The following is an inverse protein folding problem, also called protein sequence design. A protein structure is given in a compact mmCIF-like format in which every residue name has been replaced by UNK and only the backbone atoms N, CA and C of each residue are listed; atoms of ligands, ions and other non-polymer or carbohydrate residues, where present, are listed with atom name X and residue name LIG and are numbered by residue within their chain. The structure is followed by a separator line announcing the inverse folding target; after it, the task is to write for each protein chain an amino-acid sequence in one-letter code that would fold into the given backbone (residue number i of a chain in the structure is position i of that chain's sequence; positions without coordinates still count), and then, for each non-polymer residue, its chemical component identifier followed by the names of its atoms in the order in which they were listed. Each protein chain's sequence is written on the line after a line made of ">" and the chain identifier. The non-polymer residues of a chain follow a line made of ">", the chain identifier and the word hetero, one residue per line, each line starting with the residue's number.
data_IF_717495179911
#
_entry.id   IF_717495179911
#
_cell.length_a   1.000
_cell.length_b   1.000
_cell.length_c   1.000
_cell.angle_alpha   90.00
_cell.angle_beta   90.00
_cell.angle_gamma   90.00
#
_symmetry.space_group_name_H-M   'P 1'
#
loop_
_entity.id
_entity.type
_entity.pdbx_description
1 polymer ?
#
# COMPACT_ATOMS: atom_id res chain seq x y z
N UNK A 1 17.31 55.32 -35.45
CA UNK A 1 16.37 54.67 -34.10
C UNK A 1 16.02 53.27 -34.49
N UNK A 2 16.94 52.49 -34.63
CA UNK A 2 16.41 50.91 -34.56
C UNK A 2 15.78 50.44 -33.31
N UNK A 3 14.58 49.83 -33.24
CA UNK A 3 14.41 49.08 -32.49
C UNK A 3 14.25 47.56 -32.67
N UNK A 4 14.97 47.40 -31.32
CA UNK A 4 16.01 45.66 -31.70
C UNK A 4 14.21 44.67 -31.11
N UNK A 5 14.47 43.90 -31.91
CA UNK A 5 13.44 42.68 -31.18
C UNK A 5 13.62 42.42 -30.22
N UNK A 6 12.46 42.11 -29.17
CA UNK A 6 11.92 42.11 -27.94
C UNK A 6 12.82 40.40 -27.72
N UNK A 7 14.05 40.15 -26.89
CA UNK A 7 14.66 38.80 -26.14
C UNK A 7 13.19 38.70 -25.62
N UNK A 8 12.47 37.14 -25.77
CA UNK A 8 11.46 36.78 -25.00
C UNK A 8 12.54 35.61 -24.52
N UNK A 9 13.04 36.08 -23.43
CA UNK A 9 13.70 34.94 -22.17
C UNK A 9 12.51 34.78 -21.30
N UNK A 10 11.85 33.14 -21.95
CA UNK A 10 11.49 32.50 -21.14
C UNK A 10 12.16 30.79 -21.58
N UNK A 11 13.05 30.72 -21.84
CA UNK A 11 13.97 29.44 -21.75
C UNK A 11 13.42 27.94 -20.65
N UNK A 12 12.34 28.08 -20.48
CA UNK A 12 11.94 26.66 -19.37
C UNK A 12 12.26 25.30 -20.40
N UNK A 13 13.94 25.12 -19.41
CA UNK A 13 14.60 24.22 -19.76
C UNK A 13 14.11 23.01 -19.88
N UNK A 14 13.58 22.57 -21.51
CA UNK A 14 13.20 21.12 -21.57
C UNK A 14 13.49 19.95 -20.35
N UNK A 15 12.44 19.32 -20.00
CA UNK A 15 12.39 18.24 -19.32
C UNK A 15 13.36 17.44 -20.30
N UNK A 16 14.51 16.85 -19.29
CA UNK A 16 15.61 15.58 -19.55
C UNK A 16 15.17 14.30 -18.90
N UNK A 17 15.87 13.35 -19.73
CA UNK A 17 16.11 11.44 -19.29
C UNK A 17 14.33 11.49 -18.93
N UNK A 18 14.08 10.48 -18.14
CA UNK A 18 13.02 10.00 -17.74
C UNK A 18 11.68 11.53 -17.74
N UNK A 19 12.07 12.43 -17.37
CA UNK A 19 10.49 13.36 -17.65
C UNK A 19 10.02 14.26 -19.43
N UNK A 20 10.97 13.85 -19.71
CA UNK A 20 11.05 14.01 -21.45
C UNK A 20 9.95 12.54 -22.11
N UNK A 21 10.64 11.58 -21.67
CA UNK A 21 10.00 10.06 -22.12
C UNK A 21 8.52 10.39 -21.60
N UNK A 22 8.21 10.53 -20.09
CA UNK A 22 6.93 10.34 -19.83
C UNK A 22 5.98 11.84 -20.83
N UNK A 23 6.79 12.76 -20.71
CA UNK A 23 6.33 13.64 -21.36
C UNK A 23 5.64 13.32 -22.70
N UNK A 24 6.77 12.36 -23.42
CA UNK A 24 5.78 12.24 -24.69
C UNK A 24 5.08 10.87 -24.75
N UNK A 25 5.16 9.97 -23.90
CA UNK A 25 4.46 9.00 -23.16
C UNK A 25 2.83 9.40 -22.98
N UNK A 26 3.07 11.04 -22.55
CA UNK A 26 1.40 11.33 -22.54
C UNK A 26 0.41 11.73 -23.35
N UNK A 27 1.71 11.84 -24.73
CA UNK A 27 0.92 13.19 -26.20
C UNK A 27 0.09 11.68 -26.42
N UNK A 28 0.75 10.49 -26.53
CA UNK A 28 -0.54 9.61 -27.21
C UNK A 28 0.09 8.22 -26.44
N UNK A 29 -1.38 7.54 -25.97
CA UNK A 29 -1.39 6.42 -25.17
C UNK A 29 -0.58 5.49 -26.00
N UNK A 30 -0.71 5.14 -27.44
CA UNK A 30 0.08 4.24 -28.25
C UNK A 30 1.61 4.23 -27.67
N UNK A 31 2.54 4.83 -27.41
CA UNK A 31 3.90 4.95 -27.04
C UNK A 31 3.66 4.46 -25.83
N UNK A 32 2.89 4.46 -25.06
CA UNK A 32 2.88 4.36 -23.29
C UNK A 32 2.89 3.10 -22.92
N UNK A 33 3.93 2.52 -23.33
CA UNK A 33 4.17 0.89 -23.27
C UNK A 33 5.31 0.58 -22.32
N UNK A 34 4.23 0.08 -20.96
CA UNK A 34 4.84 -0.61 -19.44
C UNK A 34 4.93 -2.02 -19.65
N UNK A 35 5.68 -2.20 -18.81
CA UNK A 35 6.06 -4.25 -19.02
C UNK A 35 5.04 -4.29 -17.59
N UNK A 36 4.03 -4.73 -17.78
CA UNK A 36 3.29 -5.07 -16.69
C UNK A 36 3.61 -6.45 -15.22
N UNK A 37 5.16 -6.66 -15.16
CA UNK A 37 5.48 -7.22 -14.12
C UNK A 37 4.91 -8.97 -13.50
N UNK A 38 4.00 -9.46 -14.41
CA UNK A 38 3.14 -10.43 -13.88
C UNK A 38 4.19 -11.33 -13.39
N UNK A 39 4.88 -11.74 -13.42
CA UNK A 39 5.70 -12.53 -12.29
C UNK A 39 6.15 -12.11 -10.96
N UNK A 40 6.44 -11.03 -11.36
CA UNK A 40 6.85 -10.64 -10.26
C UNK A 40 5.39 -10.03 -8.83
N UNK A 41 4.74 -9.82 -9.26
CA UNK A 41 3.37 -9.06 -9.40
C UNK A 41 2.44 -10.43 -8.17
N UNK A 42 2.74 -11.57 -9.18
CA UNK A 42 2.38 -13.22 -8.61
C UNK A 42 3.52 -13.42 -7.42
N UNK A 43 4.48 -13.63 -7.41
CA UNK A 43 5.34 -13.10 -6.26
C UNK A 43 4.91 -12.47 -4.99
N UNK A 44 4.76 -11.47 -5.64
CA UNK A 44 4.21 -9.95 -3.97
C UNK A 44 3.10 -10.66 -3.29
N UNK A 45 2.21 -11.26 -4.18
CA UNK A 45 1.23 -11.35 -3.57
C UNK A 45 1.03 -12.80 -2.92
N UNK A 46 1.49 -13.79 -3.16
CA UNK A 46 2.38 -14.98 -2.25
C UNK A 46 2.87 -14.62 -0.73
N UNK A 47 4.30 -13.83 -1.07
CA UNK A 47 4.66 -12.78 -0.17
C UNK A 47 3.67 -12.52 1.33
N UNK A 48 2.11 -11.64 0.18
CA UNK A 48 1.66 -11.45 0.83
C UNK A 48 0.55 -11.95 1.61
N UNK A 49 0.06 -12.97 1.44
CA UNK A 49 0.12 -14.29 1.62
C UNK A 49 0.46 -14.82 3.25
N UNK A 50 1.85 -15.30 2.46
CA UNK A 50 2.46 -15.60 3.76
C UNK A 50 2.61 -14.97 5.33
N UNK A 51 2.96 -13.48 4.68
CA UNK A 51 2.78 -12.87 5.71
C UNK A 51 1.65 -12.47 6.63
N UNK A 52 0.37 -12.52 5.82
CA UNK A 52 -0.98 -12.39 6.34
C UNK A 52 -0.94 -13.75 7.39
N UNK A 53 -0.52 -14.92 6.88
CA UNK A 53 -1.22 -15.90 7.69
C UNK A 53 0.34 -15.85 9.34
N UNK A 54 1.26 -15.30 9.15
CA UNK A 54 1.84 -15.20 10.42
C UNK A 54 1.30 -14.24 10.73
N UNK A 55 0.42 -13.07 10.80
CA UNK A 55 -0.13 -12.45 11.18
C UNK A 55 -1.31 -12.39 12.20
N UNK A 56 -2.11 -13.86 11.48
CA UNK A 56 -3.36 -14.05 11.68
C UNK A 56 -3.05 -14.92 12.73
N UNK A 57 -2.42 -16.26 12.44
CA UNK A 57 -1.54 -16.84 13.96
C UNK A 57 -1.46 -16.21 15.16
N UNK A 58 -0.36 -15.40 14.83
CA UNK A 58 0.09 -13.94 16.33
C UNK A 58 -1.37 -13.67 16.69
N UNK A 59 -2.05 -13.21 15.85
CA UNK A 59 -3.28 -12.05 16.35
C UNK A 59 -4.34 -13.25 17.38
N UNK A 60 -4.27 -14.36 16.80
CA UNK A 60 -5.23 -15.55 17.22
C UNK A 60 -4.63 -15.99 18.76
N UNK A 61 -3.21 -15.85 18.86
CA UNK A 61 -2.68 -16.57 19.93
C UNK A 61 -2.63 -15.60 20.78
N UNK A 62 -2.06 -14.41 20.87
CA UNK A 62 -2.33 -12.94 21.63
C UNK A 62 -3.50 -12.94 21.96
N UNK A 63 -5.08 -13.15 21.57
CA UNK A 63 -6.26 -12.63 21.61
C UNK A 63 -6.84 -13.87 22.68
N UNK A 64 -6.37 -15.05 22.27
CA UNK A 64 -6.61 -16.20 23.71
C UNK A 64 -5.39 -16.19 24.84
N UNK A 65 -4.40 -15.05 24.81
CA UNK A 65 -3.55 -15.09 26.06
C UNK A 65 -4.10 -13.96 26.71
N UNK A 66 -4.82 -13.12 25.70
CA UNK A 66 -5.36 -11.74 26.54
C UNK A 66 -6.76 -12.35 27.38
N UNK A 67 -7.64 -13.19 26.82
CA UNK A 67 -8.78 -13.70 27.28
C UNK A 67 -8.26 -14.50 28.81
N UNK A 68 -7.21 -15.18 28.71
CA UNK A 68 -7.03 -16.17 29.81
C UNK A 68 -6.07 -15.57 30.65
N UNK A 69 -5.80 -14.20 30.60
CA UNK A 69 -5.03 -13.28 31.22
C UNK A 69 -5.59 -13.15 32.80
N UNK A 70 -4.77 -13.09 34.04
CA UNK A 70 -5.51 -12.44 35.15
C UNK A 70 -5.81 -11.10 35.53
N UNK A 71 -5.27 -10.12 34.11
CA UNK A 71 -5.39 -9.23 33.61
C UNK A 71 -6.90 -8.37 33.60
N UNK A 72 -7.55 -7.30 34.53
CA UNK A 72 -9.04 -7.50 34.00
C UNK A 72 -9.03 -6.30 32.87
N UNK A 73 -8.05 -5.82 32.58
CA UNK A 73 -8.07 -4.68 31.40
C UNK A 73 -7.70 -5.76 30.15
N UNK A 74 -7.33 -6.85 29.77
CA UNK A 74 -7.14 -7.85 28.65
C UNK A 74 -8.27 -8.52 28.42
N UNK A 75 -8.93 -9.06 29.27
CA UNK A 75 -10.24 -9.77 29.43
C UNK A 75 -11.40 -8.71 28.63
N UNK A 76 -11.95 -7.42 28.71
CA UNK A 76 -12.28 -6.75 27.70
C UNK A 76 -11.93 -6.85 26.54
N UNK A 77 -10.54 -7.06 25.98
CA UNK A 77 -10.59 -6.60 24.60
C UNK A 77 -10.77 -7.55 23.24
N UNK A 78 -11.51 -8.77 24.17
CA UNK A 78 -12.27 -9.75 23.04
C UNK A 78 -13.62 -8.99 22.66
N UNK A 79 -14.17 -8.39 23.57
CA UNK A 79 -15.59 -7.30 23.17
C UNK A 79 -15.85 -6.46 23.46
N UNK A 80 -14.73 -5.39 23.92
CA UNK A 80 -14.66 -4.01 23.37
C UNK A 80 -13.40 -3.40 23.14
N UNK A 81 -13.31 -3.38 21.16
CA UNK A 81 -12.88 -2.06 20.72
C UNK A 81 -12.46 -0.94 21.16
N UNK A 82 -13.11 -0.52 21.99
CA UNK A 82 -12.37 0.92 22.42
C UNK A 82 -11.69 0.63 23.29
N UNK A 83 -11.26 -0.36 24.61
CA UNK A 83 -10.54 -0.69 25.53
C UNK A 83 -9.27 -1.47 24.38
N UNK A 84 -9.42 -2.45 23.18
CA UNK A 84 -8.33 -2.50 22.79
C UNK A 84 -7.34 -1.48 22.17
N UNK A 85 -8.07 -0.69 21.43
CA UNK A 85 -7.91 0.46 20.81
C UNK A 85 -7.01 1.37 21.65
N UNK A 86 -7.76 1.93 22.40
CA UNK A 86 -6.85 2.61 23.33
C UNK A 86 -5.88 1.77 24.79
N UNK A 87 -5.73 0.56 25.02
CA UNK A 87 -5.19 -0.16 25.50
C UNK A 87 -3.86 0.75 25.56
N UNK A 88 -2.84 0.86 26.90
CA UNK A 88 -1.68 1.13 27.17
C UNK A 88 -0.19 0.27 26.13
N UNK A 89 0.45 1.29 25.80
CA UNK A 89 1.45 1.17 25.34
C UNK A 89 2.22 -0.70 25.60
N UNK A 90 1.94 -0.92 26.91
CA UNK A 90 2.31 -1.80 26.85
C UNK A 90 1.69 -3.56 26.86
N UNK A 91 0.78 -2.75 26.68
CA UNK A 91 -0.88 -3.68 26.51
C UNK A 91 -1.55 -3.76 25.54
N UNK A 92 -1.23 -2.90 24.25
CA UNK A 92 -1.75 -2.86 23.23
C UNK A 92 -1.02 -4.04 21.54
N UNK A 93 -0.11 -4.62 22.25
CA UNK A 93 0.25 -5.42 21.32
C UNK A 93 -0.78 -6.10 20.00
N UNK A 94 -1.99 -6.57 20.50
CA UNK A 94 -3.06 -6.98 19.85
C UNK A 94 -3.92 -6.28 18.72
N UNK A 95 -3.94 -4.94 19.42
CA UNK A 95 -4.18 -3.97 18.20
C UNK A 95 -3.26 -3.66 17.62
N UNK A 96 -1.97 -3.27 17.81
CA UNK A 96 -1.15 -2.66 16.66
C UNK A 96 -0.59 -4.51 15.44
N UNK A 97 -0.65 -5.66 16.12
CA UNK A 97 -0.70 -6.60 15.41
C UNK A 97 -1.96 -6.45 14.17
N UNK A 98 -3.32 -6.23 14.39
CA UNK A 98 -4.56 -5.82 13.94
C UNK A 98 -4.42 -4.87 12.86
N UNK A 99 -3.81 -3.54 13.56
CA UNK A 99 -3.39 -2.69 12.71
C UNK A 99 -2.29 -2.93 11.12
N UNK A 100 -1.75 -3.62 11.60
CA UNK A 100 -0.58 -4.64 10.64
C UNK A 100 -1.22 -4.99 9.69
N UNK A 101 -1.85 -5.99 10.31
CA UNK A 101 -3.22 -7.15 9.02
C UNK A 101 -3.76 -6.14 8.45
N UNK A 102 -4.47 -4.87 8.77
CA UNK A 102 -5.14 -4.28 8.03
C UNK A 102 -4.56 -3.56 6.61
N UNK A 103 -3.19 -3.20 7.07
CA UNK A 103 -2.24 -2.24 6.02
C UNK A 103 -1.99 -3.43 5.08
N UNK A 104 -1.65 -4.80 5.20
CA UNK A 104 -0.97 -5.53 4.30
C UNK A 104 -2.38 -6.31 3.77
N UNK A 105 -3.74 -6.60 4.49
CA UNK A 105 -4.73 -6.81 3.31
C UNK A 105 -5.33 -5.70 2.62
N UNK A 106 -4.86 -4.16 2.76
CA UNK A 106 -5.36 -3.31 2.11
C UNK A 106 -4.37 -3.50 0.72
N UNK A 107 -2.92 -3.26 0.81
CA UNK A 107 -2.06 -3.61 -0.33
C UNK A 107 -2.68 -4.73 -1.06
N UNK A 108 -2.56 -6.37 -0.36
CA UNK A 108 -2.86 -7.58 -1.07
C UNK A 108 -4.10 -7.01 -1.75
N UNK A 109 -5.26 -6.19 -1.37
CA UNK A 109 -6.70 -6.45 -1.67
C UNK A 109 -6.32 -5.21 -2.73
N UNK A 110 -5.43 -4.05 -3.09
CA UNK A 110 -5.13 -3.21 -4.31
C UNK A 110 -4.22 -4.11 -5.36
N UNK A 111 -3.33 -4.97 -5.35
CA UNK A 111 -2.95 -5.96 -6.30
C UNK A 111 -3.12 -6.93 -6.79
N UNK A 112 -4.06 -7.77 -6.06
CA UNK A 112 -5.08 -8.27 -6.68
C UNK A 112 -6.10 -7.93 -7.33
N UNK A 113 -6.34 -7.07 -7.54
CA UNK A 113 -7.59 -6.03 -8.44
C UNK A 113 -6.54 -5.79 -9.43
N UNK A 114 -5.64 -4.99 -9.19
CA UNK A 114 -4.56 -4.63 -10.52
C UNK A 114 -4.15 -5.84 -11.34
N UNK A 115 -4.12 -6.85 -10.77
CA UNK A 115 -3.72 -8.03 -11.61
C UNK A 115 -4.93 -8.88 -12.27
N UNK A 116 -6.30 -8.38 -12.16
CA UNK A 116 -7.61 -8.74 -12.21
C UNK A 116 -8.08 -8.23 -13.42
N UNK A 117 -7.84 -7.25 -13.41
CA UNK A 117 -8.73 -5.90 -14.81
C UNK A 117 -7.94 -6.10 -15.49
N UNK A 118 -6.87 -7.56 -15.61
CA UNK A 118 -5.96 -7.21 -17.20
C UNK A 118 -6.93 -8.00 -18.52
N UNK A 119 -8.36 -9.22 -17.71
CA UNK A 119 -8.67 -10.18 -18.64
C UNK A 119 -9.89 -9.84 -18.80
N UNK A 120 -10.39 -8.41 -18.33
CA UNK A 120 -11.88 -8.07 -18.80
C UNK A 120 -12.15 -7.34 -19.84
N UNK A 121 -11.36 -7.13 -21.02
CA UNK A 121 -11.64 -7.06 -22.67
C UNK A 121 -11.26 -8.03 -23.71
N UNK A 122 -11.94 -8.96 -23.76
CA UNK A 122 -12.36 -9.65 -24.81
C UNK A 122 -14.16 -9.78 -25.36
#
# INVERSE_FOLDING_TARGET
>A
MVNAPMEMEGSAKMPEGYAKLSSLMSTDSEFAIFRKFVALNAQNLLYYQAELMGLESDLRATASEDQNSEDPDKKDFAVNWYELSHAKPDKNYQFRKFMQVRRILREYSMDIRALGNTDTQS
#
